data_IF_317863791663
#
_entry.id   IF_317863791663
#
_cell.length_a   1.000
_cell.length_b   1.000
_cell.length_c   1.000
_cell.angle_alpha   90.00
_cell.angle_beta   90.00
_cell.angle_gamma   90.00
#
_symmetry.space_group_name_H-M   'P 1'
#
loop_
_entity.id
_entity.type
_entity.pdbx_description
1 polymer ?
#
# COMPACT_ATOMS: atom_id res chain seq x y z
N UNK A 1 36.53 -28.07 2.35
CA UNK A 1 35.48 -26.68 1.89
C UNK A 1 35.91 -25.30 2.27
N UNK A 2 35.82 -24.85 1.56
CA UNK A 2 36.66 -23.04 1.93
C UNK A 2 35.09 -22.62 2.51
N UNK A 3 35.32 -22.31 4.03
CA UNK A 3 34.14 -21.44 4.35
C UNK A 3 33.46 -19.84 3.94
N UNK A 4 34.69 -19.47 2.91
CA UNK A 4 34.79 -18.55 1.80
C UNK A 4 34.09 -18.60 0.60
N UNK A 5 33.91 -19.95 0.00
CA UNK A 5 33.25 -20.08 -0.78
C UNK A 5 31.40 -20.29 -0.44
N UNK A 6 31.36 -20.50 0.47
CA UNK A 6 29.67 -20.35 0.90
C UNK A 6 29.39 -18.77 1.48
N UNK A 7 30.30 -18.41 1.94
CA UNK A 7 30.18 -16.85 2.64
C UNK A 7 29.94 -16.00 1.70
N UNK A 8 30.71 -15.66 0.95
CA UNK A 8 30.51 -14.78 -0.24
C UNK A 8 29.01 -14.80 -1.42
N UNK A 9 28.70 -16.11 -1.40
CA UNK A 9 27.75 -15.64 -2.60
C UNK A 9 26.42 -16.05 -1.37
N UNK A 10 26.67 -15.68 -0.14
CA UNK A 10 25.57 -15.60 0.85
C UNK A 10 25.20 -14.06 0.84
N UNK A 11 26.14 -13.11 1.24
CA UNK A 11 26.57 -12.15 0.92
C UNK A 11 25.68 -11.37 0.00
N UNK A 12 26.67 -11.92 -0.90
CA UNK A 12 25.83 -11.23 -2.73
C UNK A 12 24.57 -11.45 -2.46
N UNK A 13 23.70 -12.62 -1.99
CA UNK A 13 22.51 -13.17 -2.21
C UNK A 13 21.48 -11.62 -1.22
N UNK A 14 22.05 -11.33 -0.02
CA UNK A 14 21.82 -10.72 0.82
C UNK A 14 21.52 -9.02 0.38
N UNK A 15 22.50 -8.89 -0.07
CA UNK A 15 22.64 -7.30 -1.03
C UNK A 15 21.89 -7.28 -1.73
N UNK A 16 21.67 -8.57 -3.24
CA UNK A 16 21.16 -8.06 -3.62
C UNK A 16 19.48 -8.15 -3.55
N UNK A 17 19.19 -8.91 -2.66
CA UNK A 17 17.64 -9.34 -1.75
C UNK A 17 17.16 -7.57 -1.15
N UNK A 18 18.56 -7.32 -1.14
CA UNK A 18 18.22 -5.79 -0.18
C UNK A 18 17.87 -4.78 -1.17
N UNK A 19 18.52 -4.57 -2.06
CA UNK A 19 18.38 -3.77 -3.13
C UNK A 19 17.29 -4.38 -3.98
N UNK A 20 16.76 -4.80 -3.84
CA UNK A 20 15.33 -5.63 -4.74
C UNK A 20 14.19 -4.86 -3.66
N UNK A 21 14.64 -5.37 -2.42
CA UNK A 21 13.43 -5.29 -1.06
C UNK A 21 13.19 -3.38 -1.18
N UNK A 22 14.90 -2.55 -1.30
CA UNK A 22 14.33 -1.01 -1.76
C UNK A 22 13.50 -0.72 -2.10
N UNK A 23 13.48 -1.24 -3.67
CA UNK A 23 12.43 -0.94 -4.45
C UNK A 23 10.65 -1.19 -4.52
N UNK A 24 10.60 -1.66 -3.21
CA UNK A 24 9.31 -1.93 -2.55
C UNK A 24 8.80 -0.90 -2.20
N UNK A 25 8.25 0.11 -2.84
CA UNK A 25 7.65 1.52 -1.87
C UNK A 25 6.00 0.80 -2.31
N UNK A 26 5.83 -0.23 -1.12
CA UNK A 26 4.68 -0.99 -1.09
C UNK A 26 3.22 0.07 -1.11
N UNK A 27 3.00 1.44 -0.01
CA UNK A 27 2.33 2.21 -0.17
C UNK A 27 3.07 3.25 0.68
N UNK A 28 2.25 4.33 1.25
CA UNK A 28 2.81 5.85 2.23
C UNK A 28 2.69 5.10 3.29
N UNK A 29 3.89 5.33 4.34
CA UNK A 29 3.64 4.93 5.83
C UNK A 29 2.73 6.01 6.45
N UNK A 30 2.01 5.81 7.37
CA UNK A 30 1.04 6.63 8.41
C UNK A 30 1.71 7.46 9.14
N UNK A 31 2.05 8.99 9.20
CA UNK A 31 2.44 10.35 9.78
C UNK A 31 3.39 10.67 8.28
N UNK A 32 3.62 10.02 7.66
CA UNK A 32 4.69 10.67 6.28
C UNK A 32 4.11 11.51 5.67
N UNK A 33 4.40 12.79 4.68
CA UNK A 33 3.91 13.76 3.97
C UNK A 33 2.78 13.06 2.70
N UNK A 34 3.84 11.78 2.47
CA UNK A 34 2.97 11.05 1.40
C UNK A 34 1.65 10.57 2.05
N UNK A 35 1.66 10.19 2.96
CA UNK A 35 0.43 9.78 3.16
C UNK A 35 -0.80 10.92 3.97
N UNK A 36 -0.38 11.88 4.06
CA UNK A 36 -1.19 12.82 4.18
C UNK A 36 -1.25 13.44 3.21
N UNK A 37 -1.18 13.21 1.86
CA UNK A 37 -1.56 13.49 0.91
C UNK A 37 -2.24 12.84 0.28
N UNK A 38 -2.36 11.43 0.13
CA UNK A 38 -3.11 10.11 0.20
C UNK A 38 -4.51 10.44 0.88
N UNK A 39 -4.65 11.11 2.35
CA UNK A 39 -5.75 11.31 2.82
C UNK A 39 -6.52 12.56 2.43
N UNK A 40 -5.38 13.81 2.11
CA UNK A 40 -6.46 14.76 1.43
C UNK A 40 -6.99 14.12 0.06
N UNK A 41 -6.42 13.36 -0.93
CA UNK A 41 -6.75 12.70 -1.83
C UNK A 41 -8.18 12.04 -1.76
N UNK A 42 -8.19 11.33 -0.81
CA UNK A 42 -9.60 10.10 -0.17
C UNK A 42 -10.42 11.39 -0.01
N UNK A 43 -10.14 12.50 1.04
CA UNK A 43 -11.21 13.79 1.59
C UNK A 43 -11.88 14.46 0.18
N UNK A 44 -10.93 15.06 -0.76
CA UNK A 44 -11.40 15.54 -1.79
C UNK A 44 -12.21 14.65 -2.72
N UNK A 45 -12.13 13.50 -2.51
CA UNK A 45 -12.63 12.49 -3.87
C UNK A 45 -14.04 12.30 -3.09
N UNK A 46 -14.35 13.07 -1.61
CA UNK A 46 -15.51 12.16 -0.50
C UNK A 46 -15.41 11.45 0.22
N UNK A 47 -14.68 10.65 0.32
CA UNK A 47 -13.94 9.65 1.11
C UNK A 47 -13.30 9.91 2.53
N UNK A 48 -14.53 10.30 3.51
CA UNK A 48 -13.55 10.40 4.54
C UNK A 48 -13.46 9.22 5.79
N UNK A 49 -12.15 8.66 5.51
CA UNK A 49 -11.80 7.41 6.12
C UNK A 49 -11.04 7.96 7.13
N UNK A 50 -10.60 6.81 8.18
CA UNK A 50 -9.83 6.99 9.51
C UNK A 50 -8.69 6.46 8.61
N UNK A 51 -7.22 6.97 9.14
CA UNK A 51 -5.74 6.29 8.36
C UNK A 51 -5.63 4.85 8.63
N UNK A 52 -6.30 4.33 9.62
CA UNK A 52 -5.95 3.09 9.47
C UNK A 52 -6.75 2.04 8.54
N UNK A 53 -8.05 2.36 8.48
CA UNK A 53 -8.58 2.17 6.88
C UNK A 53 -8.08 2.39 6.05
N UNK A 54 -7.91 3.90 5.79
CA UNK A 54 -7.16 4.30 4.63
C UNK A 54 -5.89 3.39 4.33
N UNK A 55 -4.64 3.15 5.24
CA UNK A 55 -3.96 2.31 4.91
C UNK A 55 -4.13 0.90 4.80
N UNK A 56 -5.36 0.42 4.64
CA UNK A 56 -5.68 -0.79 4.44
C UNK A 56 -6.17 -0.69 2.52
N UNK A 57 -7.05 0.15 2.54
CA UNK A 57 -7.37 0.23 0.87
C UNK A 57 -6.03 0.75 0.48
N UNK A 58 -5.41 1.38 0.76
CA UNK A 58 -3.87 1.40 -0.36
C UNK A 58 -3.28 -0.15 -0.26
N UNK A 59 -3.15 -0.64 0.61
CA UNK A 59 -2.27 -1.98 0.80
C UNK A 59 -3.29 -2.41 -0.43
N UNK A 60 -4.24 -3.01 0.34
CA UNK A 60 -5.46 -3.76 -1.10
C UNK A 60 -5.13 -3.15 -2.64
N UNK A 61 -5.34 -1.94 -2.63
CA UNK A 61 -5.00 -1.43 -4.19
C UNK A 61 -3.60 -1.39 -4.80
N UNK A 62 -2.66 -1.59 -3.89
CA UNK A 62 -1.48 -1.22 -4.41
C UNK A 62 -0.52 -2.57 -4.16
N UNK A 63 -0.43 -3.18 -3.41
CA UNK A 63 0.11 -4.79 -3.14
C UNK A 63 -0.87 -5.66 -3.40
N UNK A 64 -2.25 -5.50 -3.53
CA UNK A 64 -3.16 -6.29 -3.52
C UNK A 64 -3.72 -7.15 -2.13
N UNK A 65 -4.53 -8.07 -2.10
CA UNK A 65 -5.07 -8.42 -0.66
C UNK A 65 -6.27 -9.38 -1.47
N UNK A 66 -7.20 -9.53 -0.65
CA UNK A 66 -8.22 -10.88 -0.43
C UNK A 66 -9.65 -9.76 -0.61
N UNK A 67 -10.30 -9.82 -1.68
CA UNK A 67 -11.56 -9.00 -2.56
C UNK A 67 -12.18 -8.82 -0.86
N UNK A 68 -12.84 -7.83 -0.76
CA UNK A 68 -13.95 -7.76 -0.07
C UNK A 68 -13.39 -7.79 1.45
N UNK A 69 -12.65 -7.86 2.29
CA UNK A 69 -12.13 -8.08 3.38
C UNK A 69 -12.49 -7.05 4.37
N UNK A 70 -12.14 -5.95 3.43
CA UNK A 70 -12.49 -4.52 4.18
C UNK A 70 -13.58 -3.66 3.54
N UNK A 71 -14.75 -4.38 2.93
CA UNK A 71 -15.86 -4.11 2.45
C UNK A 71 -16.73 -3.13 3.38
N UNK A 72 -17.62 -4.02 4.67
CA UNK A 72 -18.13 -4.04 5.98
C UNK A 72 -17.31 -2.69 6.55
N UNK A 73 -16.04 -2.42 6.66
CA UNK A 73 -15.21 -0.94 7.07
C UNK A 73 -15.41 0.02 6.54
N UNK A 74 -15.75 -0.13 5.43
CA UNK A 74 -15.50 0.82 4.03
C UNK A 74 -17.25 1.63 4.15
N UNK A 75 -18.27 0.35 4.05
CA UNK A 75 -19.53 0.51 4.49
C UNK A 75 -19.86 1.28 5.79
N UNK A 76 -19.04 0.95 6.85
CA UNK A 76 -19.42 1.64 8.34
C UNK A 76 -18.87 2.85 8.01
N UNK A 77 -18.03 3.27 7.04
CA UNK A 77 -17.46 4.60 6.96
C UNK A 77 -18.01 5.18 5.71
N UNK A 78 -18.79 5.15 5.00
CA UNK A 78 -19.85 5.70 4.42
C UNK A 78 -19.27 5.52 2.68
N UNK A 79 -18.51 4.43 2.71
CA UNK A 79 -18.43 3.52 1.12
C UNK A 79 -19.06 2.65 0.90
N UNK A 80 -20.62 3.20 0.65
CA UNK A 80 -21.35 2.26 0.52
C UNK A 80 -22.11 2.60 -1.20
N UNK A 81 -22.49 1.94 -1.96
CA UNK A 81 -24.01 2.22 -3.02
C UNK A 81 -22.92 1.87 -4.46
N UNK A 82 -23.48 1.36 -5.24
CA UNK A 82 -22.71 0.98 -6.51
C UNK A 82 -21.20 1.64 -6.89
N UNK A 83 -20.18 0.67 -7.09
CA UNK A 83 -19.32 0.77 -7.52
C UNK A 83 -18.54 1.92 -6.70
N UNK A 84 -19.19 2.33 -5.54
CA UNK A 84 -18.28 3.39 -4.15
C UNK A 84 -16.87 2.58 -4.24
N UNK A 85 -16.82 1.36 -3.64
CA UNK A 85 -15.93 1.01 -3.49
C UNK A 85 -14.37 0.36 -4.50
N UNK A 86 -14.75 0.53 -5.60
CA UNK A 86 -14.29 0.61 -6.93
C UNK A 86 -13.59 1.79 -7.10
N UNK A 87 -14.28 3.42 -6.72
CA UNK A 87 -13.94 4.91 -6.81
C UNK A 87 -12.34 4.80 -5.54
N UNK A 88 -13.36 4.10 -4.13
CA UNK A 88 -11.94 4.58 -3.02
C UNK A 88 -10.67 3.52 -3.61
N UNK A 89 -10.72 2.56 -4.25
CA UNK A 89 -9.73 1.80 -4.62
C UNK A 89 -8.44 2.77 -5.99
N UNK A 90 -9.70 3.23 -7.14
CA UNK A 90 -8.84 3.97 -8.15
C UNK A 90 -8.46 5.11 -7.46
N UNK A 91 -9.06 5.88 -6.21
CA UNK A 91 -8.29 7.17 -5.72
C UNK A 91 -7.35 6.40 -5.06
N UNK A 92 -6.97 5.22 -4.26
CA UNK A 92 -5.89 4.79 -3.16
C UNK A 92 -5.06 4.78 -4.44
N UNK A 93 -5.34 4.00 -5.83
CA UNK A 93 -4.49 3.99 -6.72
C UNK A 93 -3.30 5.00 -7.42
N UNK A 94 -4.24 6.08 -7.07
CA UNK A 94 -3.58 7.59 -8.03
C UNK A 94 -2.89 7.98 -7.10
N UNK A 95 -3.41 7.95 -5.82
CA UNK A 95 -2.80 8.90 -4.41
C UNK A 95 -1.18 8.04 -3.90
N UNK A 96 -1.89 6.72 -3.65
CA UNK A 96 -0.81 6.03 -2.80
C UNK A 96 -0.22 5.01 -2.89
N UNK A 97 -0.08 4.34 -4.33
CA UNK A 97 0.36 3.34 -5.02
C UNK A 97 1.89 3.83 -5.70
N UNK A 98 3.17 3.57 -5.99
CA UNK A 98 4.45 4.39 -6.39
C UNK A 98 3.87 4.25 -7.81
N UNK A 99 3.63 5.55 -8.42
CA UNK A 99 4.12 5.27 -10.23
C UNK A 99 5.19 4.61 -10.58
N UNK A 100 4.56 3.44 -11.50
CA UNK A 100 5.23 2.72 -12.30
C UNK A 100 6.13 3.52 -13.17
#
# INVERSE_FOLDING_TARGET
MDMRRVVVPLFAALATALALAATANAIPDQGTPEFDNYMQGLDRNGFHLNPDTAWRVAHQACVGGIPGYIGLELAAQGVFGPGSEQRVYDVARKYACPVQ
#
